data_IF_493532921191
#
_entry.id   IF_493532921191
#
_cell.length_a   1.000
_cell.length_b   1.000
_cell.length_c   1.000
_cell.angle_alpha   90.00
_cell.angle_beta   90.00
_cell.angle_gamma   90.00
#
_symmetry.space_group_name_H-M   'P 1'
#
loop_
_entity.id
_entity.type
_entity.pdbx_description
1 polymer ?
#
# COMPACT_ATOMS: atom_id res chain seq x y z
N UNK A 1 62.32 24.64 -28.23
CA UNK A 1 61.94 24.80 -26.84
C UNK A 1 61.16 23.65 -26.57
N UNK A 2 60.64 22.64 -25.46
CA UNK A 2 59.63 21.87 -26.16
C UNK A 2 58.22 22.54 -25.88
N UNK A 3 57.10 21.93 -26.25
CA UNK A 3 55.54 22.53 -26.48
C UNK A 3 55.30 21.96 -25.26
N UNK A 4 55.34 20.64 -24.62
CA UNK A 4 54.89 20.24 -23.39
C UNK A 4 56.15 20.21 -22.32
N UNK A 5 55.97 21.39 -22.00
CA UNK A 5 56.57 21.20 -20.43
C UNK A 5 55.92 20.28 -18.89
N UNK A 6 56.23 19.40 -18.70
CA UNK A 6 55.97 18.82 -17.29
C UNK A 6 55.54 19.87 -16.12
N UNK A 7 56.61 20.85 -15.90
CA UNK A 7 56.47 22.06 -15.28
C UNK A 7 55.15 22.98 -15.55
N UNK A 8 54.24 23.09 -16.58
CA UNK A 8 53.70 24.51 -17.68
C UNK A 8 52.56 24.76 -16.54
N UNK A 9 51.81 23.60 -15.74
CA UNK A 9 50.91 23.84 -14.31
C UNK A 9 51.84 24.58 -13.21
N UNK A 10 53.13 24.55 -12.45
CA UNK A 10 53.48 24.90 -12.18
C UNK A 10 54.30 26.80 -11.98
N UNK A 11 54.32 26.43 -13.39
CA UNK A 11 54.79 27.76 -13.97
C UNK A 11 54.00 28.74 -14.34
N UNK A 12 53.04 28.46 -14.62
CA UNK A 12 51.75 28.74 -14.73
C UNK A 12 51.20 29.88 -13.49
N UNK A 13 51.26 29.23 -12.74
CA UNK A 13 51.16 29.52 -10.99
C UNK A 13 51.68 30.69 -10.78
N UNK A 14 53.48 30.55 -11.11
CA UNK A 14 54.51 31.20 -10.64
C UNK A 14 54.27 32.96 -11.51
N UNK A 15 54.62 32.62 -12.84
CA UNK A 15 54.12 33.94 -13.61
C UNK A 15 53.57 34.38 -13.36
N UNK A 16 51.97 34.08 -12.81
CA UNK A 16 50.68 34.80 -12.64
C UNK A 16 49.39 34.31 -12.21
N UNK A 17 48.91 34.98 -11.44
CA UNK A 17 47.67 34.85 -10.89
C UNK A 17 46.47 34.49 -11.82
N UNK A 18 46.37 35.29 -12.51
CA UNK A 18 45.22 35.11 -13.96
C UNK A 18 45.98 33.90 -14.61
N UNK A 19 47.22 33.49 -15.35
CA UNK A 19 47.69 32.59 -15.64
C UNK A 19 47.63 30.98 -15.35
N UNK A 20 47.57 30.85 -14.11
CA UNK A 20 47.17 29.99 -13.77
C UNK A 20 45.90 29.53 -13.27
N UNK A 21 45.14 30.19 -12.98
CA UNK A 21 43.63 30.31 -12.93
C UNK A 21 43.29 29.67 -14.72
N UNK A 22 43.60 30.60 -15.60
CA UNK A 22 43.81 29.93 -16.79
C UNK A 22 43.78 28.65 -17.64
N UNK A 23 44.87 28.43 -16.93
CA UNK A 23 45.42 27.04 -17.12
C UNK A 23 44.17 26.23 -16.21
N UNK A 24 44.12 26.15 -15.40
CA UNK A 24 42.95 25.33 -14.03
C UNK A 24 41.52 25.05 -14.88
N UNK A 25 41.09 26.56 -15.29
CA UNK A 25 40.29 26.37 -15.89
C UNK A 25 39.64 25.87 -17.48
N UNK A 26 41.08 25.70 -18.37
CA UNK A 26 40.47 25.07 -19.32
C UNK A 26 39.79 23.81 -19.48
N UNK A 27 39.56 22.56 -18.32
CA UNK A 27 39.17 21.87 -18.39
C UNK A 27 37.51 21.98 -18.16
N UNK A 28 37.58 23.29 -17.49
CA UNK A 28 35.92 23.08 -17.45
C UNK A 28 34.97 24.11 -18.51
N UNK A 29 36.07 24.69 -19.56
CA UNK A 29 35.53 25.50 -20.50
C UNK A 29 35.00 23.59 -21.58
N UNK A 30 35.68 23.29 -21.93
CA UNK A 30 35.43 22.06 -21.97
C UNK A 30 34.55 20.72 -21.70
N UNK A 31 34.25 20.82 -20.54
CA UNK A 31 33.07 20.46 -19.96
C UNK A 31 31.58 21.47 -20.22
N UNK A 32 31.59 22.47 -20.32
CA UNK A 32 30.62 23.39 -20.52
C UNK A 32 29.97 23.47 -22.37
N UNK A 33 31.07 23.52 -22.89
CA UNK A 33 30.65 22.99 -24.19
C UNK A 33 30.32 21.73 -24.31
N UNK A 34 30.91 20.50 -23.80
CA UNK A 34 30.15 19.59 -24.45
C UNK A 34 28.38 19.31 -23.41
N UNK A 35 28.34 20.04 -22.48
CA UNK A 35 27.24 20.18 -22.07
C UNK A 35 25.83 20.63 -23.35
N UNK A 36 26.70 22.20 -23.63
CA UNK A 36 26.05 22.72 -24.59
C UNK A 36 25.40 21.84 -25.55
N UNK A 37 26.09 21.01 -26.18
CA UNK A 37 26.52 20.07 -27.09
C UNK A 37 25.18 19.17 -27.00
N UNK A 38 25.46 18.42 -25.69
CA UNK A 38 24.12 17.53 -25.46
C UNK A 38 22.75 17.97 -25.50
N UNK A 39 22.57 19.63 -24.51
CA UNK A 39 21.29 20.05 -24.52
C UNK A 39 21.07 20.91 -26.08
N UNK A 40 21.31 21.00 -26.70
CA UNK A 40 21.04 20.97 -28.11
C UNK A 40 20.85 19.32 -28.79
N UNK A 41 21.32 18.74 -28.53
CA UNK A 41 21.14 17.24 -29.07
C UNK A 41 20.37 16.65 -28.57
N UNK A 42 19.69 16.89 -27.67
CA UNK A 42 18.54 16.42 -27.07
C UNK A 42 17.17 16.73 -27.43
N UNK A 43 16.65 17.65 -28.26
CA UNK A 43 15.67 17.92 -28.52
C UNK A 43 16.28 17.35 -30.24
N UNK A 44 14.91 16.88 -30.97
CA UNK A 44 15.69 16.20 -32.29
C UNK A 44 14.56 17.67 -33.04
N UNK A 45 15.59 18.64 -33.14
CA UNK A 45 14.73 19.81 -34.04
C UNK A 45 15.95 19.82 -35.16
N UNK A 46 15.45 20.23 -36.43
CA UNK A 46 16.46 21.22 -37.32
C UNK A 46 17.10 22.79 -36.81
N UNK A 47 16.54 23.33 -35.91
CA UNK A 47 16.57 24.12 -34.99
C UNK A 47 17.92 24.37 -34.03
N UNK A 48 18.15 22.95 -33.43
CA UNK A 48 18.90 22.57 -32.76
C UNK A 48 20.28 22.05 -33.35
N UNK A 49 20.28 21.08 -34.63
CA UNK A 49 21.24 20.78 -35.15
C UNK A 49 21.99 22.11 -35.52
N UNK A 50 21.22 23.15 -36.40
CA UNK A 50 21.83 24.40 -36.61
C UNK A 50 22.98 25.04 -35.65
N UNK A 51 22.53 25.20 -34.26
CA UNK A 51 22.76 25.48 -33.43
C UNK A 51 24.25 24.46 -32.95
N UNK A 52 24.20 23.51 -32.88
CA UNK A 52 25.15 22.70 -32.95
C UNK A 52 26.46 22.76 -34.09
N UNK A 53 25.96 22.79 -35.25
CA UNK A 53 26.61 23.21 -36.11
C UNK A 53 27.55 24.64 -36.28
N UNK A 54 27.03 25.61 -35.93
CA UNK A 54 27.47 26.87 -35.24
C UNK A 54 28.05 26.75 -34.25
N UNK A 55 27.90 26.45 -33.27
CA UNK A 55 28.71 26.10 -32.21
C UNK A 55 30.09 25.67 -32.65
N UNK A 56 30.24 24.58 -33.27
CA UNK A 56 31.06 23.82 -33.69
C UNK A 56 32.01 24.80 -34.64
N UNK A 57 31.46 25.15 -35.47
CA UNK A 57 32.07 26.60 -36.17
C UNK A 57 32.62 26.97 -35.94
N UNK A 58 31.99 27.91 -34.80
CA UNK A 58 32.50 29.20 -34.28
C UNK A 58 33.79 28.52 -33.16
N UNK A 59 33.59 27.55 -32.71
CA UNK A 59 34.94 26.43 -31.79
C UNK A 59 36.05 26.53 -32.96
N UNK A 60 35.89 26.15 -34.06
CA UNK A 60 37.18 25.84 -35.14
C UNK A 60 37.62 27.35 -35.27
N UNK A 61 36.63 27.92 -35.79
CA UNK A 61 37.57 29.73 -35.90
C UNK A 61 38.06 29.85 -34.67
N UNK A 62 37.91 29.70 -33.55
CA UNK A 62 38.32 30.13 -32.28
C UNK A 62 39.21 29.49 -32.11
N UNK A 63 39.61 27.91 -32.48
CA UNK A 63 40.91 27.52 -32.25
C UNK A 63 41.83 27.46 -33.38
N UNK A 64 41.37 27.14 -34.74
CA UNK A 64 42.09 28.38 -35.84
C UNK A 64 43.00 29.51 -35.46
N UNK A 65 42.25 30.65 -35.14
CA UNK A 65 42.96 32.37 -34.45
C UNK A 65 44.15 31.75 -33.16
N UNK A 66 43.27 30.62 -32.35
CA UNK A 66 44.69 30.65 -31.32
C UNK A 66 45.54 30.25 -31.77
N UNK A 67 45.72 28.66 -33.15
CA UNK A 67 46.74 27.89 -33.67
C UNK A 67 47.31 29.05 -33.85
N UNK A 68 47.08 29.89 -34.93
CA UNK A 68 47.64 31.29 -35.47
C UNK A 68 48.28 32.14 -34.44
N UNK A 69 47.79 32.81 -33.53
CA UNK A 69 48.41 33.62 -32.97
C UNK A 69 49.75 32.60 -31.58
N UNK A 70 49.45 31.67 -31.89
CA UNK A 70 50.38 30.57 -31.35
C UNK A 70 51.92 30.59 -31.77
N UNK A 71 51.60 30.19 -33.19
CA UNK A 71 52.69 29.85 -34.29
C UNK A 71 52.96 31.17 -34.82
N UNK A 72 52.49 32.44 -34.60
CA UNK A 72 53.03 33.47 -35.08
C UNK A 72 53.95 33.87 -33.34
N UNK A 73 53.61 34.12 -32.35
CA UNK A 73 54.35 34.05 -31.32
C UNK A 73 56.15 33.14 -31.57
N UNK A 74 55.22 31.84 -31.70
CA UNK A 74 56.75 31.03 -31.74
C UNK A 74 57.69 31.19 -33.41
N UNK A 75 56.95 31.82 -33.87
CA UNK A 75 57.82 32.24 -35.10
C UNK A 75 58.56 33.25 -35.00
N UNK A 76 57.84 34.71 -34.22
CA UNK A 76 58.77 36.05 -33.84
C UNK A 76 59.98 35.20 -32.39
N UNK A 77 59.54 34.36 -31.96
CA UNK A 77 60.63 34.09 -30.92
C UNK A 77 61.74 33.60 -31.47
N UNK A 78 61.88 32.94 -32.76
CA UNK A 78 62.18 32.28 -33.50
C UNK A 78 63.25 32.86 -34.78
N UNK A 79 62.64 33.96 -34.80
CA UNK A 79 62.78 34.85 -36.47
C UNK A 79 64.52 35.27 -35.90
N UNK A 80 65.31 34.96 -37.20
CA UNK A 80 66.55 35.34 -37.55
C UNK A 80 66.58 36.83 -38.26
N UNK A 81 67.15 37.69 -38.31
CA UNK A 81 67.28 39.27 -38.97
C UNK A 81 66.93 39.05 -40.21
N UNK A 82 66.84 38.27 -41.25
CA UNK A 82 66.78 37.88 -42.74
C UNK A 82 65.57 37.24 -43.03
N UNK A 83 65.10 37.18 -42.07
CA UNK A 83 63.34 35.92 -42.43
C UNK A 83 61.96 36.81 -42.57
N UNK A 84 61.42 36.42 -43.76
CA UNK A 84 60.05 37.05 -43.99
C UNK A 84 59.05 37.18 -43.05
N UNK A 85 59.03 38.75 -42.95
CA UNK A 85 57.15 38.46 -42.04
C UNK A 85 56.11 37.44 -42.06
N UNK A 86 55.62 36.87 -40.97
CA UNK A 86 54.87 35.79 -40.61
C UNK A 86 53.47 36.18 -41.73
N UNK A 87 53.16 34.92 -42.07
CA UNK A 87 51.52 35.44 -43.26
C UNK A 87 50.97 34.31 -42.71
N UNK A 88 49.12 33.74 -43.27
CA UNK A 88 48.78 33.29 -42.98
C UNK A 88 49.56 31.91 -44.23
N UNK A 89 49.85 31.67 -45.36
CA UNK A 89 50.21 30.77 -46.33
C UNK A 89 51.72 30.00 -45.19
N UNK A 90 52.43 30.90 -44.50
CA UNK A 90 53.46 30.08 -43.90
C UNK A 90 52.93 29.35 -42.38
N UNK A 91 51.89 30.15 -41.75
CA UNK A 91 51.08 29.27 -40.52
C UNK A 91 50.86 27.95 -41.37
N UNK A 92 49.65 27.53 -42.51
CA UNK A 92 49.17 26.28 -42.80
C UNK A 92 50.14 25.49 -43.38
N UNK A 93 51.29 25.32 -43.64
CA UNK A 93 52.37 24.47 -43.98
C UNK A 93 53.30 24.19 -42.52
N UNK A 94 52.78 24.68 -41.65
CA UNK A 94 53.36 24.36 -40.43
C UNK A 94 52.83 23.31 -39.51
N UNK A 95 53.10 21.94 -39.17
CA UNK A 95 52.57 20.74 -38.65
C UNK A 95 52.15 20.65 -37.03
N UNK A 96 52.69 22.19 -36.83
CA UNK A 96 52.60 22.73 -35.10
C UNK A 96 50.84 23.89 -35.47
N UNK A 97 50.79 24.19 -36.10
CA UNK A 97 49.49 24.67 -36.67
C UNK A 97 48.35 23.86 -36.45
N UNK A 98 48.59 22.66 -37.32
CA UNK A 98 47.68 21.59 -37.09
C UNK A 98 47.31 21.15 -35.77
N UNK A 99 48.59 20.75 -35.12
CA UNK A 99 48.85 19.93 -34.25
C UNK A 99 48.07 20.80 -32.89
N UNK A 100 47.93 22.07 -33.09
CA UNK A 100 47.49 23.18 -31.44
C UNK A 100 45.61 22.95 -32.05
N UNK A 101 45.35 22.92 -33.32
CA UNK A 101 44.21 22.78 -34.01
C UNK A 101 43.59 21.66 -33.54
N UNK A 102 44.13 20.56 -33.74
CA UNK A 102 43.97 19.25 -33.32
C UNK A 102 43.50 18.72 -31.85
N UNK A 103 44.62 19.79 -31.02
CA UNK A 103 44.46 19.62 -29.49
C UNK A 103 43.38 20.47 -28.90
N UNK A 104 42.59 21.65 -29.59
CA UNK A 104 41.77 22.04 -29.02
C UNK A 104 40.46 21.22 -29.73
N UNK A 105 40.45 21.29 -30.93
CA UNK A 105 39.01 21.15 -31.72
C UNK A 105 38.70 19.05 -31.80
N UNK A 106 39.87 18.49 -31.50
CA UNK A 106 38.89 16.60 -31.62
C UNK A 106 38.84 16.61 -30.31
N UNK A 107 39.71 17.47 -29.19
CA UNK A 107 38.86 17.23 -27.51
C UNK A 107 37.63 17.70 -27.16
N UNK A 108 36.97 18.62 -28.11
CA UNK A 108 35.84 19.08 -27.94
C UNK A 108 34.85 18.45 -28.19
N UNK A 109 35.65 17.25 -29.61
CA UNK A 109 34.15 16.84 -29.75
C UNK A 109 34.26 15.19 -29.02
N UNK A 110 35.39 14.70 -28.83
CA UNK A 110 35.18 13.60 -28.11
C UNK A 110 34.92 14.04 -26.86
N UNK A 111 34.86 14.99 -25.87
CA UNK A 111 34.17 15.40 -24.78
C UNK A 111 32.74 15.96 -25.26
N UNK A 112 32.47 15.97 -25.86
CA UNK A 112 30.78 16.19 -26.37
C UNK A 112 30.28 15.01 -26.65
N UNK A 113 31.13 13.77 -26.86
CA UNK A 113 30.66 12.48 -26.98
C UNK A 113 30.22 11.80 -26.12
N UNK A 114 31.19 11.95 -24.76
CA UNK A 114 31.94 11.27 -23.80
C UNK A 114 30.36 11.88 -22.64
N UNK A 115 30.48 13.19 -22.52
CA UNK A 115 29.47 13.80 -21.97
C UNK A 115 27.80 13.26 -22.06
N UNK A 116 27.57 13.27 -23.28
CA UNK A 116 26.37 13.08 -23.90
C UNK A 116 26.23 11.50 -23.63
N UNK A 117 27.05 10.38 -23.28
CA UNK A 117 27.08 9.34 -22.97
C UNK A 117 26.70 8.87 -21.21
N UNK A 118 27.64 10.05 -20.56
CA UNK A 118 27.67 10.03 -19.22
C UNK A 118 26.13 10.34 -18.58
N UNK A 119 25.41 11.51 -19.37
CA UNK A 119 24.20 12.37 -19.01
C UNK A 119 23.21 11.43 -19.25
N UNK A 120 22.63 10.35 -20.12
CA UNK A 120 22.20 9.52 -21.25
C UNK A 120 22.05 8.18 -19.62
N UNK A 121 23.64 7.88 -19.32
CA UNK A 121 23.36 6.75 -18.42
C UNK A 121 22.80 7.23 -17.04
N UNK A 122 22.84 8.35 -16.98
CA UNK A 122 22.94 8.82 -15.54
C UNK A 122 21.19 8.98 -15.34
N UNK A 123 20.72 9.83 -16.41
CA UNK A 123 19.11 9.64 -16.72
C UNK A 123 18.17 8.43 -16.78
N UNK A 124 18.82 7.07 -17.33
CA UNK A 124 18.52 6.16 -17.55
C UNK A 124 18.29 5.25 -16.08
N UNK A 125 19.55 5.40 -15.12
CA UNK A 125 19.92 5.31 -13.62
C UNK A 125 18.41 5.64 -13.33
N UNK A 126 18.76 6.93 -12.95
CA UNK A 126 17.27 7.72 -11.97
C UNK A 126 16.37 7.35 -12.18
N UNK A 127 15.41 6.66 -13.90
CA UNK A 127 14.25 6.66 -14.04
C UNK A 127 14.09 4.97 -13.39
N UNK A 128 15.37 3.87 -13.53
CA UNK A 128 14.63 2.60 -12.70
C UNK A 128 14.81 3.26 -11.00
N UNK A 129 15.73 4.02 -10.65
CA UNK A 129 15.29 3.94 -8.77
C UNK A 129 13.91 4.66 -8.64
N UNK A 130 13.28 5.40 -9.88
CA UNK A 130 11.95 6.05 -9.26
C UNK A 130 11.31 4.35 -9.26
N UNK A 131 11.20 4.09 -10.43
CA UNK A 131 10.01 3.14 -10.27
C UNK A 131 10.40 1.68 -9.63
N UNK A 132 11.68 1.67 -9.31
CA UNK A 132 11.69 0.49 -7.77
C UNK A 132 11.11 1.28 -6.79
N UNK A 133 11.22 2.60 -6.41
CA UNK A 133 10.44 3.05 -4.94
C UNK A 133 9.08 3.43 -5.44
N UNK A 134 8.80 3.61 -6.71
CA UNK A 134 7.22 3.83 -6.47
C UNK A 134 6.59 1.89 -6.05
N UNK A 135 7.17 1.28 -7.18
CA UNK A 135 6.72 -0.30 -6.50
C UNK A 135 6.53 -0.47 -5.32
N UNK A 136 7.94 -0.36 -4.48
CA UNK A 136 7.83 -0.55 -3.09
C UNK A 136 6.69 0.32 -2.19
N UNK A 137 6.57 1.62 -2.86
CA UNK A 137 5.73 2.27 -1.92
C UNK A 137 4.65 0.71 -2.52
N UNK A 138 4.00 1.12 -3.63
CA UNK A 138 3.07 0.19 -4.06
C UNK A 138 2.46 -0.68 -3.08
N UNK A 139 3.27 -1.70 -2.73
CA UNK A 139 3.43 -3.00 -1.89
C UNK A 139 3.12 -2.47 -0.78
N UNK A 140 3.45 -1.62 -0.01
CA UNK A 140 3.39 -0.82 1.28
C UNK A 140 2.21 -0.77 1.67
N UNK A 141 1.48 -0.07 0.67
CA UNK A 141 0.36 0.37 0.59
C UNK A 141 -0.68 -0.63 0.45
N UNK A 142 -0.57 -2.38 -0.24
CA UNK A 142 -1.08 -3.22 -0.55
C UNK A 142 -1.11 -3.95 0.94
N UNK A 143 -0.33 -3.88 1.46
CA UNK A 143 0.57 -4.85 2.90
C UNK A 143 -0.80 -4.37 3.64
N UNK A 144 -1.06 -2.74 4.12
CA UNK A 144 -1.51 -1.90 4.87
C UNK A 144 -3.19 -2.50 4.48
N UNK A 145 -3.39 -2.31 3.35
CA UNK A 145 -4.48 -2.93 3.00
C UNK A 145 -5.40 -4.22 3.70
N UNK A 146 -4.09 -5.30 3.21
CA UNK A 146 -4.29 -6.80 3.97
C UNK A 146 -4.67 -6.27 5.08
N UNK A 147 -4.22 -5.73 5.81
CA UNK A 147 -3.88 -5.73 7.68
C UNK A 147 -5.49 -5.29 7.84
N UNK A 148 -5.78 -4.34 7.25
CA UNK A 148 -7.03 -3.98 7.72
C UNK A 148 -8.07 -4.54 7.40
N UNK A 149 -8.19 -5.18 6.37
CA UNK A 149 -9.17 -6.24 5.59
C UNK A 149 -9.16 -7.32 6.68
N UNK A 150 -7.85 -7.66 7.58
CA UNK A 150 -7.81 -8.80 8.45
C UNK A 150 -8.35 -8.55 9.61
N UNK A 151 -8.11 -7.04 10.02
CA UNK A 151 -9.36 -6.71 10.86
C UNK A 151 -10.39 -6.85 10.87
N UNK A 152 -11.09 -5.91 9.95
CA UNK A 152 -12.66 -6.30 9.71
C UNK A 152 -13.27 -7.45 9.53
N UNK A 153 -12.27 -8.21 8.92
CA UNK A 153 -12.79 -9.76 8.88
C UNK A 153 -12.91 -10.48 10.54
N UNK A 154 -11.93 -10.23 11.22
CA UNK A 154 -12.19 -10.46 12.73
C UNK A 154 -13.09 -9.90 13.26
N UNK A 155 -13.34 -8.77 13.46
CA UNK A 155 -14.81 -7.90 13.92
C UNK A 155 -15.47 -9.02 13.48
N UNK A 156 -16.60 -9.27 12.01
CA UNK A 156 -17.49 -10.12 11.63
C UNK A 156 -17.41 -11.05 12.00
N UNK A 157 -16.16 -12.03 12.27
CA UNK A 157 -16.38 -13.21 12.94
C UNK A 157 -16.60 -12.86 14.50
N UNK A 158 -16.31 -12.11 15.20
CA UNK A 158 -16.92 -11.49 16.54
C UNK A 158 -18.44 -11.80 16.69
N UNK A 159 -19.07 -10.44 15.39
CA UNK A 159 -20.65 -10.32 15.26
C UNK A 159 -21.24 -11.59 15.03
N UNK A 160 -20.73 -12.38 14.27
CA UNK A 160 -21.24 -13.44 13.79
C UNK A 160 -21.14 -14.70 14.99
N UNK A 161 -19.99 -14.93 15.91
CA UNK A 161 -20.38 -15.92 16.90
C UNK A 161 -21.46 -14.79 18.12
N UNK A 162 -21.74 -13.88 18.47
CA UNK A 162 -22.65 -13.25 19.03
C UNK A 162 -23.91 -13.51 18.56
N UNK A 163 -23.92 -13.41 17.29
CA UNK A 163 -25.72 -13.50 16.55
C UNK A 163 -26.00 -14.96 16.36
N UNK A 164 -25.04 -16.37 16.43
CA UNK A 164 -25.19 -17.28 16.80
C UNK A 164 -25.46 -17.57 17.97
N UNK A 165 -24.74 -17.44 18.85
CA UNK A 165 -25.35 -17.46 20.76
C UNK A 165 -26.77 -16.87 20.61
N UNK A 166 -27.47 -15.75 20.20
CA UNK A 166 -28.54 -15.27 20.44
C UNK A 166 -29.49 -16.02 19.61
N UNK A 167 -29.19 -16.65 18.37
CA UNK A 167 -29.62 -17.79 17.84
C UNK A 167 -29.85 -19.07 18.64
N UNK A 168 -28.89 -19.30 19.15
CA UNK A 168 -29.54 -20.38 20.04
C UNK A 168 -30.60 -20.39 21.18
N UNK A 169 -29.96 -19.22 21.82
CA UNK A 169 -30.87 -18.46 22.95
C UNK A 169 -32.19 -18.38 22.58
N UNK A 170 -32.84 -18.11 21.69
CA UNK A 170 -33.86 -18.05 21.10
C UNK A 170 -34.48 -19.12 20.53
N UNK A 171 -34.07 -20.45 19.87
CA UNK A 171 -34.33 -21.64 20.00
C UNK A 171 -34.43 -22.26 21.12
N UNK A 172 -33.55 -21.88 22.09
CA UNK A 172 -33.58 -22.20 23.24
C UNK A 172 -35.34 -22.31 24.17
N UNK A 173 -35.51 -20.50 24.08
CA UNK A 173 -36.93 -20.25 24.06
C UNK A 173 -37.73 -20.80 23.58
N UNK A 174 -37.66 -21.02 22.85
CA UNK A 174 -39.03 -21.36 21.16
C UNK A 174 -39.11 -22.93 21.91
N UNK A 175 -38.03 -23.89 21.79
CA UNK A 175 -38.15 -25.29 22.77
C UNK A 175 -39.16 -24.94 23.95
N UNK A 176 -38.59 -24.87 24.81
CA UNK A 176 -38.92 -24.18 26.35
C UNK A 176 -40.38 -23.87 26.16
N UNK A 177 -41.05 -22.88 25.15
CA UNK A 177 -42.87 -22.63 24.93
C UNK A 177 -43.35 -23.92 24.60
N UNK A 178 -42.61 -24.43 23.38
CA UNK A 178 -43.47 -25.06 22.60
C UNK A 178 -43.68 -26.46 23.62
N UNK A 179 -42.76 -26.49 24.79
CA UNK A 179 -43.01 -27.65 26.05
C UNK A 179 -44.31 -27.41 26.74
N UNK A 180 -44.53 -25.79 27.18
CA UNK A 180 -45.73 -25.29 27.58
C UNK A 180 -46.75 -25.38 26.82
N UNK A 181 -46.71 -25.53 26.10
CA UNK A 181 -48.08 -25.70 24.51
C UNK A 181 -48.32 -26.85 24.62
N UNK A 182 -47.42 -28.00 24.53
CA UNK A 182 -47.47 -29.19 24.42
C UNK A 182 -48.13 -30.19 26.01
N UNK A 183 -47.60 -29.16 26.93
CA UNK A 183 -47.97 -29.59 28.37
C UNK A 183 -49.85 -29.55 28.07
N UNK A 184 -50.41 -30.50 28.90
CA UNK A 184 -51.88 -30.85 28.81
C UNK A 184 -52.21 -29.39 29.96
N UNK A 185 -53.19 -28.81 29.69
CA UNK A 185 -53.85 -27.44 30.54
C UNK A 185 -55.14 -27.75 30.66
N UNK A 186 -55.14 -28.25 31.79
CA UNK A 186 -56.19 -29.23 32.58
C UNK A 186 -57.27 -27.86 32.90
N UNK A 187 -58.22 -27.46 32.55
CA UNK A 187 -59.05 -26.27 33.24
C UNK A 187 -59.44 -26.98 34.43
N UNK A 188 -59.02 -26.34 35.42
CA UNK A 188 -58.97 -26.99 37.04
C UNK A 188 -60.62 -27.08 37.53
N UNK A 189 -61.83 -25.72 36.89
CA UNK A 189 -62.81 -25.74 37.42
C UNK A 189 -63.36 -26.65 36.75
N UNK A 190 -63.73 -27.15 35.66
CA UNK A 190 -64.03 -28.17 34.48
C UNK A 190 -63.92 -29.17 35.58
N UNK A 191 -62.53 -29.79 35.44
CA UNK A 191 -62.65 -31.14 36.47
C UNK A 191 -63.12 -31.26 37.87
N UNK A 192 -62.79 -29.84 38.59
CA UNK A 192 -63.49 -30.32 40.00
C UNK A 192 -65.10 -30.31 39.75
N UNK A 193 -65.63 -29.63 38.96
CA UNK A 193 -67.07 -30.02 38.62
C UNK A 193 -67.46 -31.35 38.47
N UNK A 194 -66.43 -32.10 37.18
CA UNK A 194 -66.58 -33.30 36.92
C UNK A 194 -66.51 -34.55 37.95
N UNK A 195 -65.79 -33.88 38.71
CA UNK A 195 -64.51 -34.88 39.93
C UNK A 195 -66.06 -34.48 40.47
N UNK A 196 -66.76 -33.73 41.09
CA UNK A 196 -67.23 -33.57 42.07
C UNK A 196 -69.12 -34.48 41.62
N UNK A 197 -69.73 -34.65 40.31
CA UNK A 197 -70.63 -35.17 39.87
C UNK A 197 -70.28 -36.46 40.13
N UNK A 198 -69.12 -36.94 39.75
CA UNK A 198 -68.95 -38.34 39.73
C UNK A 198 -69.01 -38.77 40.83
N UNK A 199 -68.08 -38.17 42.15
CA UNK A 199 -68.38 -38.32 43.51
C UNK A 199 -69.53 -38.72 44.39
N UNK A 200 -70.57 -38.03 43.77
CA UNK A 200 -71.65 -38.05 44.32
C UNK A 200 -72.65 -38.85 43.42
N UNK A 201 -72.49 -39.79 42.56
CA UNK A 201 -72.65 -40.61 41.90
C UNK A 201 -72.42 -41.57 43.26
N UNK A 202 -71.50 -41.90 43.41
CA UNK A 202 -70.81 -42.74 43.76
C UNK A 202 -71.36 -42.71 45.54
N UNK A 203 -71.31 -41.91 46.10
CA UNK A 203 -71.85 -41.45 47.38
C UNK A 203 -73.92 -42.17 47.43
N UNK A 204 -74.19 -41.84 46.17
CA UNK A 204 -75.81 -42.17 46.04
C UNK A 204 -76.19 -43.08 45.62
N UNK A 205 -74.97 -44.59 44.84
CA UNK A 205 -74.94 -45.55 44.79
C UNK A 205 -74.88 -46.30 46.50
N UNK A 206 -73.71 -45.83 46.81
CA UNK A 206 -73.67 -46.23 48.17
C UNK A 206 -74.96 -46.59 49.06
N UNK A 207 -75.49 -45.46 48.92
CA UNK A 207 -76.76 -45.28 49.58
C UNK A 207 -78.39 -45.81 49.46
N UNK A 208 -78.50 -46.11 48.03
CA UNK A 208 -79.58 -46.06 47.37
C UNK A 208 -79.36 -47.86 47.22
N UNK A 209 -78.32 -47.78 46.51
CA UNK A 209 -78.45 -49.30 45.46
C UNK A 209 -77.51 -50.69 46.82
N UNK A 210 -76.56 -50.25 47.92
CA UNK A 210 -75.99 -51.13 48.50
C UNK A 210 -76.80 -51.49 50.12
N UNK A 211 -77.06 -52.73 49.84
CA UNK A 211 -77.72 -53.39 50.91
C UNK A 211 -76.68 -53.69 52.07
N UNK A 212 -75.55 -52.65 52.73
CA UNK A 212 -74.81 -53.27 53.89
C UNK A 212 -75.42 -52.40 54.73
N UNK A 213 -74.91 -52.59 56.49
CA UNK A 213 -75.08 -51.66 57.76
C UNK A 213 -74.62 -50.46 57.49
N UNK A 214 -75.36 -49.59 57.89
CA UNK A 214 -74.97 -47.85 57.86
C UNK A 214 -74.36 -47.06 58.52
N UNK A 215 -73.30 -48.11 59.54
CA UNK A 215 -71.91 -48.14 59.59
C UNK A 215 -70.99 -48.09 58.83
N UNK A 216 -71.15 -49.22 57.90
CA UNK A 216 -70.21 -49.35 56.56
C UNK A 216 -70.65 -48.47 55.58
N UNK A 217 -71.95 -48.20 55.31
CA UNK A 217 -72.37 -46.69 54.47
C UNK A 217 -71.58 -45.65 54.93
N UNK A 218 -71.21 -44.84 55.95
CA UNK A 218 -70.52 -44.12 56.29
C UNK A 218 -68.93 -43.87 56.55
N UNK A 219 -68.48 -45.14 56.62
CA UNK A 219 -67.16 -45.23 56.32
C UNK A 219 -67.13 -45.23 55.22
N UNK A 220 -67.40 -45.53 54.14
CA UNK A 220 -67.75 -45.36 52.81
C UNK A 220 -67.62 -44.72 52.09
N UNK A 221 -68.77 -43.84 52.68
CA UNK A 221 -68.81 -41.76 51.85
C UNK A 221 -67.37 -41.22 52.46
N UNK A 222 -66.71 -41.75 53.88
CA UNK A 222 -66.12 -40.79 54.37
C UNK A 222 -64.49 -40.70 53.66
N UNK A 223 -64.30 -42.49 52.98
CA UNK A 223 -63.54 -42.70 52.03
C UNK A 223 -63.23 -41.85 50.85
N UNK A 224 -65.04 -41.85 49.88
CA UNK A 224 -64.86 -41.20 48.82
C UNK A 224 -64.69 -39.94 49.00
N UNK A 225 -64.88 -39.22 50.47
CA UNK A 225 -64.57 -37.63 50.07
C UNK A 225 -63.37 -37.32 50.32
N UNK A 226 -62.51 -38.61 50.76
CA UNK A 226 -60.77 -38.03 51.30
C UNK A 226 -60.40 -38.34 50.08
N UNK A 227 -60.75 -39.70 49.25
CA UNK A 227 -60.07 -39.82 47.73
C UNK A 227 -60.24 -38.88 47.07
N UNK A 228 -61.63 -38.09 46.82
CA UNK A 228 -61.86 -37.12 46.25
C UNK A 228 -60.80 -36.02 46.23
N UNK A 229 -60.66 -35.55 47.51
CA UNK A 229 -59.89 -34.28 48.20
C UNK A 229 -58.57 -34.80 48.19
N UNK A 230 -57.69 -35.57 48.29
CA UNK A 230 -56.85 -36.30 48.24
C UNK A 230 -56.41 -35.93 46.08
N UNK A 231 -57.37 -36.51 44.98
CA UNK A 231 -57.49 -35.92 43.97
C UNK A 231 -57.63 -35.22 43.23
N UNK A 232 -57.98 -33.86 44.11
CA UNK A 232 -58.21 -32.46 43.77
C UNK A 232 -56.64 -31.46 44.27
N UNK A 233 -56.15 -32.14 45.52
CA UNK A 233 -54.98 -31.56 46.19
C UNK A 233 -53.60 -32.09 44.72
N UNK A 234 -53.70 -33.55 44.53
CA UNK A 234 -52.55 -33.65 43.58
C UNK A 234 -52.96 -33.08 42.21
N UNK A 235 -54.04 -32.27 41.71
CA UNK A 235 -53.89 -31.71 40.76
C UNK A 235 -53.96 -30.35 40.60
N UNK A 236 -53.81 -29.88 42.24
CA UNK A 236 -53.03 -28.59 42.07
C UNK A 236 -54.22 -27.99 42.07
N UNK A 237 -55.83 -28.11 42.14
CA UNK A 237 -57.33 -27.63 42.17
C UNK A 237 -57.64 -26.88 43.22
N UNK A 238 -57.72 -25.16 43.48
CA UNK A 238 -57.83 -24.77 44.80
C UNK A 238 -58.72 -23.87 44.36
N UNK A 239 -59.60 -22.96 45.10
CA UNK A 239 -60.81 -22.15 44.66
C UNK A 239 -60.37 -20.95 43.78
N UNK A 240 -58.73 -20.56 43.90
CA UNK A 240 -58.09 -19.44 43.59
C UNK A 240 -58.02 -19.57 42.13
N UNK A 241 -57.10 -21.11 41.39
CA UNK A 241 -57.01 -21.65 40.36
C UNK A 241 -57.67 -21.60 39.36
N UNK A 242 -57.48 -20.60 38.56
CA UNK A 242 -58.50 -21.46 36.84
C UNK A 242 -58.10 -22.26 36.13
N UNK A 243 -56.72 -22.60 35.63
CA UNK A 243 -55.96 -23.42 35.09
C UNK A 243 -54.70 -24.05 36.05
N UNK A 244 -54.36 -25.11 35.48
CA UNK A 244 -53.05 -26.06 36.58
C UNK A 244 -52.58 -26.39 34.92
N UNK A 245 -50.99 -26.38 34.72
CA UNK A 245 -50.32 -26.34 33.84
C UNK A 245 -49.57 -28.13 34.35
N UNK A 246 -49.83 -28.82 33.47
CA UNK A 246 -49.56 -30.02 34.42
C UNK A 246 -48.21 -30.69 33.02
N UNK A 247 -46.97 -30.66 33.82
CA UNK A 247 -45.89 -30.75 32.90
C UNK A 247 -45.93 -32.66 33.27
N UNK A 248 -45.73 -33.18 32.06
CA UNK A 248 -45.18 -34.61 32.42
C UNK A 248 -43.93 -34.70 32.73
N UNK A 249 -43.70 -35.05 33.76
CA UNK A 249 -41.96 -34.78 34.23
C UNK A 249 -41.77 -36.90 33.36
N UNK A 250 -41.24 -36.70 32.31
CA UNK A 250 -40.63 -37.88 31.87
C UNK A 250 -39.52 -38.28 32.69
#
# INVERSE_FOLDING_TARGET
>A
MNILDAKAFEKAWHDGSLEGAFVTFIPFVFLGLGYLIHMFGETKSIKNYIKIIALLLTTFVFDAILAYQIEEKIYELTKSFDTPAFNLPIAFLKVQFWGIIFAGFVVYLIWGVVFDFIMKENREKDKIKHERLRRKKDIQIHQDRIVDIEIQKAKLLEELNDIKKSSLEAHGRVTALQRIIDAVIIPTKEYVLYASEYMQGWITFINQKLHISQYEKSALESECIACYNENLKSVGANEDSQNSVYTTTL
#
